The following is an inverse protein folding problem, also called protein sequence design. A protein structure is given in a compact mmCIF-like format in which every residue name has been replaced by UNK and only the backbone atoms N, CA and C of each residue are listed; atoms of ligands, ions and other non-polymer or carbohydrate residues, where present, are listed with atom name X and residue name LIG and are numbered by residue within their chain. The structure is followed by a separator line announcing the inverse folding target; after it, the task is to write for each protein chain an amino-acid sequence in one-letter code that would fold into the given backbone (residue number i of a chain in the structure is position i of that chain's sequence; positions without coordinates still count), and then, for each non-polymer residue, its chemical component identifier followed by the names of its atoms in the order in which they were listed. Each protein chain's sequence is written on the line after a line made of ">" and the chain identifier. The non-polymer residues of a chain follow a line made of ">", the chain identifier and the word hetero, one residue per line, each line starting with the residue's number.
data_IF_580215340510
#
_entry.id   IF_580215340510
#
_cell.length_a   1.000
_cell.length_b   1.000
_cell.length_c   1.000
_cell.angle_alpha   90.00
_cell.angle_beta   90.00
_cell.angle_gamma   90.00
#
_symmetry.space_group_name_H-M   'P 1'
#
loop_
_entity.id
_entity.type
_entity.pdbx_description
1 polymer ?
#
# COMPACT_ATOMS: atom_id res chain seq x y z
N UNK A 1 -10.33 -30.82 -45.79
CA UNK A 1 -9.36 -31.29 -45.91
C UNK A 1 -7.78 -31.41 -45.12
N UNK A 2 -7.29 -32.54 -44.70
CA UNK A 2 -6.04 -32.81 -43.59
C UNK A 2 -5.03 -32.90 -44.49
N UNK A 3 -3.78 -32.19 -44.02
CA UNK A 3 -2.83 -32.53 -44.66
C UNK A 3 -2.00 -32.55 -43.52
N UNK A 4 -1.63 -33.99 -43.20
CA UNK A 4 -0.65 -34.45 -42.03
C UNK A 4 1.04 -34.40 -42.97
N UNK A 5 1.80 -33.72 -41.79
CA UNK A 5 3.27 -33.81 -42.80
C UNK A 5 4.11 -34.27 -41.48
N UNK A 6 4.81 -35.31 -42.17
CA UNK A 6 5.52 -36.51 -41.81
C UNK A 6 6.88 -36.27 -41.10
N UNK A 7 7.09 -36.72 -39.93
CA UNK A 7 8.39 -37.01 -39.29
C UNK A 7 9.48 -37.67 -39.65
N UNK A 8 10.23 -36.80 -40.11
CA UNK A 8 11.32 -38.17 -40.21
C UNK A 8 12.65 -37.63 -39.40
N UNK A 9 12.50 -39.41 -39.19
CA UNK A 9 14.08 -39.60 -38.07
C UNK A 9 15.43 -40.09 -38.99
N UNK A 10 16.41 -39.20 -38.48
CA UNK A 10 17.52 -40.54 -39.19
C UNK A 10 18.85 -39.82 -38.09
N UNK A 11 19.03 -40.91 -37.09
CA UNK A 11 20.01 -41.74 -37.48
C UNK A 11 21.18 -41.85 -38.00
N UNK A 12 22.19 -42.21 -37.54
CA UNK A 12 22.84 -42.61 -36.46
C UNK A 12 24.81 -41.93 -36.69
N UNK A 13 25.48 -42.19 -35.63
CA UNK A 13 26.70 -42.63 -35.31
C UNK A 13 27.94 -42.29 -35.94
N UNK A 14 28.83 -41.83 -35.83
CA UNK A 14 30.64 -42.44 -35.57
C UNK A 14 31.03 -42.08 -34.34
N UNK A 15 31.87 -42.20 -33.41
CA UNK A 15 32.97 -42.92 -33.07
C UNK A 15 33.78 -42.10 -33.47
N UNK A 16 34.92 -41.54 -32.22
CA UNK A 16 36.05 -41.25 -31.96
C UNK A 16 36.67 -41.29 -30.79
N UNK A 17 37.61 -41.93 -30.47
CA UNK A 17 38.18 -42.93 -29.06
C UNK A 17 39.59 -42.02 -29.01
N UNK A 18 40.08 -41.50 -28.13
CA UNK A 18 41.62 -42.13 -27.82
C UNK A 18 42.36 -40.42 -27.71
N UNK A 19 43.46 -39.87 -26.72
CA UNK A 19 43.99 -40.40 -25.99
C UNK A 19 44.09 -40.38 -24.35
N UNK A 20 44.51 -41.38 -23.56
CA UNK A 20 44.48 -40.88 -21.84
C UNK A 20 46.31 -40.27 -21.76
N UNK A 21 46.73 -38.99 -21.58
CA UNK A 21 47.94 -39.24 -20.90
C UNK A 21 47.52 -39.23 -19.26
N UNK A 22 48.36 -40.09 -18.85
CA UNK A 22 48.60 -40.18 -17.25
C UNK A 22 49.95 -39.54 -17.20
N UNK A 23 49.97 -38.48 -15.91
CA UNK A 23 51.37 -38.25 -15.82
C UNK A 23 51.32 -38.31 -13.78
N UNK A 24 52.06 -39.78 -13.31
CA UNK A 24 52.28 -39.64 -12.02
C UNK A 24 52.72 -38.61 -11.27
N UNK A 25 51.47 -37.65 -10.65
CA UNK A 25 52.25 -37.36 -10.03
C UNK A 25 52.22 -37.68 -8.08
N UNK A 26 53.45 -38.14 -7.92
CA UNK A 26 53.63 -38.72 -6.42
C UNK A 26 53.59 -37.66 -4.99
N UNK A 27 52.88 -37.47 -4.89
CA UNK A 27 52.73 -37.10 -3.63
C UNK A 27 52.09 -37.84 -2.41
N UNK A 28 53.00 -37.62 -1.84
CA UNK A 28 53.69 -38.09 -0.19
C UNK A 28 52.11 -37.87 0.94
N UNK A 29 51.74 -38.89 0.82
CA UNK A 29 50.80 -38.98 2.41
C UNK A 29 51.27 -38.97 3.44
N UNK A 30 50.96 -38.39 4.27
CA UNK A 30 51.65 -38.07 5.53
C UNK A 30 50.21 -38.60 6.60
N UNK A 31 50.84 -38.93 7.68
CA UNK A 31 49.25 -39.63 8.44
C UNK A 31 48.27 -38.59 9.30
N UNK A 32 47.31 -39.53 9.49
CA UNK A 32 46.41 -38.86 10.25
C UNK A 32 46.35 -38.10 11.44
N UNK A 33 46.37 -37.25 12.14
CA UNK A 33 46.12 -37.24 13.49
C UNK A 33 44.90 -36.20 13.64
N UNK A 34 44.29 -36.67 14.82
CA UNK A 34 42.87 -36.35 15.14
C UNK A 34 43.03 -34.88 16.16
N UNK A 35 42.38 -33.55 15.09
CA UNK A 35 41.97 -32.36 16.32
C UNK A 35 40.56 -31.80 15.86
N UNK A 36 39.83 -32.00 16.37
CA UNK A 36 38.88 -31.33 16.42
C UNK A 36 38.82 -30.01 16.32
N UNK A 37 38.48 -29.18 15.36
CA UNK A 37 38.31 -27.74 14.97
C UNK A 37 36.90 -28.04 14.65
N UNK A 38 35.61 -27.30 15.65
CA UNK A 38 34.53 -27.32 15.08
C UNK A 38 34.39 -26.30 14.05
N UNK A 39 34.46 -26.89 12.44
CA UNK A 39 34.41 -25.56 11.89
C UNK A 39 32.47 -25.41 12.11
N UNK A 40 31.67 -24.44 12.47
CA UNK A 40 30.56 -24.46 12.38
C UNK A 40 30.37 -23.99 10.96
N UNK A 41 29.53 -25.19 10.23
CA UNK A 41 28.49 -24.83 8.83
C UNK A 41 27.69 -24.06 9.16
N UNK A 42 27.89 -22.91 9.06
CA UNK A 42 26.67 -21.74 8.56
C UNK A 42 25.88 -22.74 7.16
N UNK A 43 24.71 -23.05 7.69
CA UNK A 43 23.57 -23.10 7.18
C UNK A 43 23.72 -22.38 5.85
N UNK A 44 23.33 -22.81 4.46
CA UNK A 44 23.05 -22.07 3.61
C UNK A 44 22.20 -20.93 4.18
N UNK A 45 22.11 -19.60 3.97
CA UNK A 45 20.81 -18.70 4.31
C UNK A 45 20.18 -19.06 3.02
N UNK A 46 18.72 -19.26 3.10
CA UNK A 46 17.72 -19.90 2.12
C UNK A 46 17.80 -18.55 1.16
N UNK A 47 17.24 -19.13 -0.16
CA UNK A 47 17.46 -18.06 -1.00
C UNK A 47 17.03 -16.75 -1.34
N UNK A 48 17.44 -15.95 -1.03
CA UNK A 48 16.42 -14.21 -0.55
C UNK A 48 15.73 -14.54 -1.69
N UNK A 49 14.32 -15.27 -1.52
CA UNK A 49 13.21 -14.75 -2.87
C UNK A 49 13.20 -13.05 -3.02
N UNK A 50 13.74 -12.92 -4.15
CA UNK A 50 14.02 -11.44 -4.31
C UNK A 50 12.30 -11.06 -4.04
N UNK A 51 12.43 -10.06 -2.75
CA UNK A 51 11.01 -9.38 -2.76
C UNK A 51 10.73 -8.50 -4.08
N UNK A 52 9.72 -9.71 -4.81
CA UNK A 52 9.29 -8.43 -5.77
C UNK A 52 8.77 -7.39 -4.96
N UNK A 53 8.98 -6.53 -5.73
CA UNK A 53 8.31 -5.38 -5.08
C UNK A 53 6.52 -5.23 -5.08
N UNK A 54 6.16 -4.85 -3.75
CA UNK A 54 5.14 -5.22 -3.63
C UNK A 54 3.70 -3.93 -4.79
N UNK A 55 4.36 -3.36 -5.73
CA UNK A 55 3.75 -2.76 -6.87
C UNK A 55 4.52 -2.56 -7.95
N UNK A 56 3.57 -2.48 -8.74
CA UNK A 56 3.97 -2.62 -10.05
C UNK A 56 3.63 -0.97 -11.01
N UNK A 57 4.16 -0.20 -11.45
CA UNK A 57 3.62 0.97 -11.75
C UNK A 57 3.93 1.47 -13.09
N UNK A 58 3.14 1.48 -13.74
CA UNK A 58 3.53 1.62 -15.59
C UNK A 58 2.43 3.13 -15.85
N UNK A 59 2.96 3.97 -16.30
CA UNK A 59 2.80 5.03 -16.52
C UNK A 59 2.03 5.45 -17.91
N UNK A 60 1.67 4.43 -18.63
CA UNK A 60 1.07 4.48 -19.94
C UNK A 60 1.30 5.67 -20.61
N UNK A 61 0.84 5.85 -21.80
CA UNK A 61 1.00 6.57 -23.11
C UNK A 61 -0.24 7.15 -23.22
N UNK A 62 -1.18 6.37 -22.85
CA UNK A 62 -2.51 6.85 -23.79
C UNK A 62 -3.16 7.76 -22.31
N UNK A 63 -4.51 8.63 -22.80
CA UNK A 63 -5.25 9.76 -21.87
C UNK A 63 -6.16 8.88 -21.48
N UNK A 64 -5.83 7.77 -20.80
CA UNK A 64 -6.90 6.72 -20.27
C UNK A 64 -8.26 7.63 -19.44
N UNK A 65 -9.28 7.54 -19.68
CA UNK A 65 -10.75 7.53 -19.02
C UNK A 65 -11.69 6.39 -18.73
N UNK A 66 -12.50 6.62 -17.64
CA UNK A 66 -13.54 5.52 -17.45
C UNK A 66 -14.27 4.92 -18.63
N UNK A 67 -14.40 6.21 -19.94
CA UNK A 67 -15.29 5.91 -21.07
C UNK A 67 -14.22 4.97 -21.73
N UNK A 68 -13.04 4.52 -21.92
CA UNK A 68 -11.84 3.14 -22.15
C UNK A 68 -12.26 2.29 -21.53
N UNK A 69 -13.41 1.58 -20.71
CA UNK A 69 -13.28 0.97 -19.28
C UNK A 69 -13.98 -0.30 -20.84
N UNK A 70 -14.66 -0.18 -21.65
CA UNK A 70 -15.54 -1.27 -22.21
C UNK A 70 -14.09 -1.92 -23.24
N UNK A 71 -13.24 -1.09 -23.71
CA UNK A 71 -11.88 -1.99 -23.93
C UNK A 71 -11.02 -3.21 -23.03
N UNK A 72 -11.07 -2.82 -22.03
CA UNK A 72 -10.40 -3.82 -21.04
C UNK A 72 -11.36 -4.67 -20.66
N UNK A 73 -12.82 -4.40 -20.31
CA UNK A 73 -13.47 -5.52 -20.31
C UNK A 73 -14.03 -6.38 -21.41
N UNK A 74 -13.73 -5.85 -22.59
CA UNK A 74 -13.79 -6.59 -24.19
C UNK A 74 -12.78 -8.01 -24.09
N UNK A 75 -11.11 -7.58 -23.33
CA UNK A 75 -10.32 -8.00 -23.83
C UNK A 75 -10.69 -9.28 -22.55
N UNK A 76 -11.12 -8.59 -21.33
CA UNK A 76 -10.66 -9.57 -20.52
C UNK A 76 -12.11 -11.14 -20.73
N UNK A 77 -13.45 -10.66 -21.11
CA UNK A 77 -14.39 -11.25 -21.54
C UNK A 77 -13.97 -12.16 -22.60
N UNK A 78 -13.58 -11.56 -23.98
CA UNK A 78 -12.86 -12.79 -24.73
C UNK A 78 -11.25 -13.66 -24.38
N UNK A 79 -10.53 -13.07 -23.62
CA UNK A 79 -9.82 -13.95 -23.26
C UNK A 79 -9.77 -14.87 -22.28
N UNK A 80 -11.22 -15.08 -21.35
CA UNK A 80 -11.30 -15.89 -20.44
C UNK A 80 -12.33 -16.14 -20.37
N UNK A 81 -13.47 -16.16 -20.99
CA UNK A 81 -14.69 -16.43 -20.83
C UNK A 81 -15.85 -16.04 -20.18
N UNK A 82 -15.40 -14.70 -19.41
CA UNK A 82 -16.31 -14.27 -18.19
C UNK A 82 -16.14 -12.65 -17.72
N UNK A 83 -16.77 -12.10 -17.51
CA UNK A 83 -16.76 -10.20 -17.03
C UNK A 83 -15.75 -9.83 -16.59
N UNK A 84 -15.12 -8.87 -16.49
CA UNK A 84 -14.10 -8.34 -15.42
C UNK A 84 -14.43 -8.41 -14.69
N UNK A 85 -13.49 -9.22 -13.38
CA UNK A 85 -13.88 -9.14 -11.91
C UNK A 85 -13.56 -7.46 -11.53
N UNK A 86 -14.83 -6.36 -11.69
CA UNK A 86 -14.26 -4.95 -11.40
C UNK A 86 -14.69 -5.23 -9.28
N UNK A 87 -13.63 -4.49 -8.87
CA UNK A 87 -13.83 -4.06 -7.45
C UNK A 87 -14.24 -2.83 -6.96
N UNK A 88 -13.54 -2.30 -7.68
CA UNK A 88 -14.16 -0.52 -7.77
C UNK A 88 -14.31 0.15 -9.14
N UNK A 89 -15.20 0.79 -9.37
CA UNK A 89 -15.70 1.03 -10.19
C UNK A 89 -15.93 3.04 -10.09
N UNK A 90 -14.57 3.87 -10.56
CA UNK A 90 -14.62 4.94 -10.21
C UNK A 90 -13.95 5.59 -8.70
N UNK A 91 -14.76 6.95 -8.02
CA UNK A 91 -14.75 7.09 -6.34
C UNK A 91 -15.45 6.09 -6.11
N UNK A 92 -14.82 5.29 -4.58
CA UNK A 92 -15.63 4.50 -4.19
C UNK A 92 -15.53 5.04 -2.31
N UNK A 93 -16.50 4.66 -1.00
CA UNK A 93 -15.78 5.04 0.13
C UNK A 93 -14.80 4.07 0.88
N UNK A 94 -14.29 3.55 0.19
CA UNK A 94 -12.88 2.86 0.30
C UNK A 94 -11.31 3.74 0.31
N UNK A 95 -12.25 4.38 -0.92
CA UNK A 95 -10.87 5.39 -1.97
C UNK A 95 -10.92 6.78 -0.95
N UNK A 96 -11.81 7.29 -0.44
CA UNK A 96 -12.58 8.37 -0.02
C UNK A 96 -12.02 8.21 1.75
N UNK A 97 -12.41 7.54 2.28
CA UNK A 97 -11.49 6.94 3.40
C UNK A 97 -9.98 7.04 3.89
N UNK A 98 -9.61 6.67 2.67
CA UNK A 98 -8.10 6.47 2.43
C UNK A 98 -7.37 8.13 1.63
N UNK A 99 -8.53 8.93 1.40
CA UNK A 99 -8.20 10.07 0.92
C UNK A 99 -7.66 9.98 -0.78
N UNK A 100 -7.89 8.83 -1.73
CA UNK A 100 -7.43 8.49 -2.86
C UNK A 100 -8.40 9.17 -3.81
N UNK A 101 -7.70 10.06 -4.83
CA UNK A 101 -8.64 9.69 -5.95
C UNK A 101 -8.67 8.96 -6.81
N UNK A 102 -9.82 8.50 -6.64
CA UNK A 102 -10.16 6.87 -8.28
C UNK A 102 -11.35 7.44 -9.33
N UNK A 103 -11.63 8.60 -9.13
CA UNK A 103 -12.40 9.08 -10.19
C UNK A 103 -12.53 8.47 -11.45
N UNK A 104 -10.96 8.71 -12.04
CA UNK A 104 -10.76 8.06 -13.66
C UNK A 104 -10.52 7.02 -13.36
N UNK A 105 -10.33 6.07 -12.31
CA UNK A 105 -9.39 4.84 -12.39
C UNK A 105 -10.72 3.66 -11.94
N UNK A 106 -10.58 2.41 -12.06
CA UNK A 106 -11.44 1.08 -11.68
C UNK A 106 -10.19 -0.04 -11.76
N UNK A 107 -10.71 -0.48 -10.22
CA UNK A 107 -9.69 -1.20 -10.22
C UNK A 107 -10.57 -3.14 -10.26
N UNK A 108 -9.13 -3.78 -10.83
CA UNK A 108 -9.61 -5.30 -11.09
C UNK A 108 -9.55 -6.36 -9.77
N UNK A 109 -10.46 -6.81 -9.23
CA UNK A 109 -9.90 -8.09 -8.25
C UNK A 109 -9.12 -9.26 -8.91
N UNK A 110 -8.04 -9.17 -9.33
CA UNK A 110 -7.17 -9.99 -10.02
C UNK A 110 -6.31 -10.10 -9.42
N UNK A 111 -5.20 -10.85 -8.67
CA UNK A 111 -3.82 -10.92 -8.18
C UNK A 111 -2.83 -10.93 -9.35
N UNK A 112 -2.01 -9.74 -9.48
CA UNK A 112 -1.21 -9.81 -10.10
C UNK A 112 0.18 -10.69 -11.05
N UNK A 113 -0.02 -11.86 -10.03
CA UNK A 113 0.93 -12.82 -10.53
C UNK A 113 -0.11 -14.02 -10.97
N UNK A 114 -1.32 -13.63 -11.03
CA UNK A 114 -1.96 -14.97 -11.65
C UNK A 114 -1.81 -15.05 -13.22
N UNK A 115 -2.54 -15.93 -13.68
CA UNK A 115 -2.40 -16.26 -15.19
C UNK A 115 -3.57 -14.71 -15.47
N UNK A 116 -4.55 -14.50 -15.13
CA UNK A 116 -5.21 -13.59 -15.54
C UNK A 116 -4.49 -12.31 -15.65
N UNK A 117 -4.08 -11.69 -13.95
CA UNK A 117 -3.25 -10.77 -13.88
C UNK A 117 -2.35 -10.32 -14.74
N UNK A 118 -1.44 -11.21 -15.05
CA UNK A 118 -0.41 -10.97 -16.00
C UNK A 118 -0.97 -10.71 -17.42
N UNK A 119 -1.89 -11.35 -17.82
CA UNK A 119 -2.25 -11.37 -19.60
C UNK A 119 -2.70 -9.82 -19.40
N UNK A 120 -3.62 -9.24 -18.23
CA UNK A 120 -4.12 -8.08 -17.88
C UNK A 120 -2.90 -6.86 -17.97
N UNK A 121 -1.78 -7.37 -17.64
CA UNK A 121 -0.60 -6.71 -17.15
C UNK A 121 -0.23 -6.59 -18.44
N UNK A 122 -0.12 -7.07 -19.28
CA UNK A 122 0.35 -7.37 -20.77
C UNK A 122 -0.57 -6.64 -21.66
N UNK A 123 -1.60 -6.53 -21.94
CA UNK A 123 -2.99 -5.75 -22.75
C UNK A 123 -2.88 -4.60 -22.36
N UNK A 124 -2.77 -4.20 -20.69
CA UNK A 124 -2.48 -2.70 -20.72
C UNK A 124 -0.88 -2.07 -21.14
N UNK A 125 0.14 -2.78 -20.89
CA UNK A 125 0.90 -2.18 -21.76
C UNK A 125 0.96 -2.07 -23.37
N UNK A 126 0.34 -2.84 -23.80
CA UNK A 126 0.22 -3.09 -25.41
C UNK A 126 -0.90 -2.16 -25.34
N UNK A 127 -1.72 -1.65 -25.17
CA UNK A 127 -2.87 -0.13 -25.40
C UNK A 127 -2.09 0.78 -24.72
N UNK A 128 -0.80 0.91 -24.03
CA UNK A 128 -0.81 2.11 -23.59
C UNK A 128 -1.21 2.72 -22.45
N UNK A 129 -2.49 1.65 -21.59
CA UNK A 129 -3.26 2.17 -20.46
C UNK A 129 -2.23 2.33 -19.39
N UNK A 130 -2.18 3.01 -18.46
CA UNK A 130 -1.87 3.62 -17.25
C UNK A 130 -2.44 2.02 -16.12
N UNK A 131 -1.72 1.67 -15.07
CA UNK A 131 -1.88 0.92 -14.02
C UNK A 131 -1.05 0.71 -13.17
N UNK A 132 -1.64 0.72 -11.88
CA UNK A 132 -0.70 -0.22 -10.51
C UNK A 132 -0.97 -1.21 -10.13
N UNK A 133 -0.38 -2.15 -10.68
CA UNK A 133 -0.23 -3.78 -10.22
C UNK A 133 -0.16 -3.79 -8.79
N UNK A 134 -1.04 -4.33 -7.35
CA UNK A 134 -0.83 -4.31 -6.15
C UNK A 134 -0.67 -5.68 -5.24
N UNK A 135 0.66 -6.47 -5.05
CA UNK A 135 0.45 -7.69 -5.13
C UNK A 135 0.16 -8.04 -3.53
N UNK A 136 0.12 -6.80 -2.36
CA UNK A 136 -0.31 -7.26 -1.17
C UNK A 136 -1.14 -6.02 -0.69
N UNK A 137 -1.85 -5.93 0.68
CA UNK A 137 -1.98 -5.03 1.04
C UNK A 137 -0.74 -4.03 1.58
N UNK A 138 -1.20 -2.51 1.34
CA UNK A 138 -0.20 -1.61 1.55
C UNK A 138 -0.79 -0.54 2.50
N UNK A 139 -0.28 0.05 3.58
CA UNK A 139 -1.04 0.80 4.36
C UNK A 139 -1.49 2.05 4.14
N UNK A 140 -2.74 2.28 4.04
CA UNK A 140 -2.60 4.02 3.55
C UNK A 140 -2.96 4.09 2.39
N UNK A 141 -2.92 2.58 1.21
CA UNK A 141 -2.95 2.76 -0.31
C UNK A 141 -3.80 1.49 -0.83
N UNK A 142 -4.03 0.75 -0.42
CA UNK A 142 -4.64 -0.39 -0.75
C UNK A 142 -5.02 -1.59 0.36
N UNK A 143 -5.77 -2.45 0.49
CA UNK A 143 -6.64 -2.98 1.29
C UNK A 143 -6.80 -4.45 0.70
N UNK A 144 -6.06 -4.93 -0.39
CA UNK A 144 -5.69 -6.07 -1.10
C UNK A 144 -4.98 -6.30 -2.50
N UNK A 145 -4.74 -7.72 -3.02
CA UNK A 145 -4.04 -7.68 -4.31
C UNK A 145 -4.95 -7.22 -4.96
N UNK A 146 -4.96 -6.41 -6.06
CA UNK A 146 -5.71 -5.79 -7.36
C UNK A 146 -5.05 -5.59 -8.25
N UNK A 147 -5.00 -5.07 -9.20
CA UNK A 147 -4.81 -4.27 -10.41
C UNK A 147 -5.68 -3.08 -10.32
N UNK A 148 -5.08 -1.94 -10.55
CA UNK A 148 -5.83 -0.48 -10.52
C UNK A 148 -5.44 0.22 -11.95
N UNK A 149 -6.55 0.12 -12.66
CA UNK A 149 -6.54 0.77 -14.13
C UNK A 149 -6.35 1.88 -13.77
N UNK A 150 -5.95 3.13 -14.87
CA UNK A 150 -5.78 4.79 -14.72
C UNK A 150 -4.95 4.91 -14.05
N UNK A 151 -4.64 6.04 -14.13
CA UNK A 151 -3.77 7.04 -13.73
C UNK A 151 -3.61 6.50 -11.98
N UNK A 152 -1.98 6.34 -11.46
CA UNK A 152 -2.14 6.29 -10.11
C UNK A 152 -2.85 7.30 -8.82
N UNK A 153 -3.38 6.92 -8.55
CA UNK A 153 -4.03 7.80 -7.41
C UNK A 153 -3.85 8.90 -6.77
N UNK A 154 -3.67 10.14 -6.94
CA UNK A 154 -3.19 11.38 -6.41
C UNK A 154 -4.32 11.56 -4.48
N UNK A 155 -4.05 12.49 -3.93
CA UNK A 155 -3.98 12.16 -2.43
C UNK A 155 -5.36 13.55 -2.46
N UNK A 156 -6.06 13.42 -1.79
CA UNK A 156 -7.39 14.15 -1.84
C UNK A 156 -7.90 14.16 -0.58
N UNK A 157 -8.16 15.62 0.23
CA UNK A 157 -8.99 15.76 1.56
C UNK A 157 -9.92 14.77 1.43
N UNK A 158 -10.30 14.15 2.25
CA UNK A 158 -10.95 13.63 2.62
C UNK A 158 -12.36 14.26 3.11
N UNK A 159 -13.51 13.65 2.17
CA UNK A 159 -14.75 14.32 2.52
C UNK A 159 -15.23 14.98 3.79
N UNK A 160 -14.64 13.47 4.79
CA UNK A 160 -15.51 13.69 6.28
C UNK A 160 -14.51 14.70 7.06
N UNK A 161 -13.30 15.11 6.66
CA UNK A 161 -12.16 16.17 7.14
C UNK A 161 -13.12 17.55 7.03
N UNK A 162 -12.87 17.81 5.65
CA UNK A 162 -14.23 18.88 4.99
C UNK A 162 -15.38 19.18 5.91
N UNK A 163 -16.22 18.28 5.60
CA UNK A 163 -17.24 17.88 6.52
C UNK A 163 -17.11 18.49 8.59
N UNK A 164 -16.01 17.79 9.08
CA UNK A 164 -15.90 17.79 10.36
C UNK A 164 -15.10 19.12 10.61
N UNK A 165 -13.88 20.03 9.60
CA UNK A 165 -14.00 21.15 9.74
C UNK A 165 -14.93 22.13 9.72
N UNK A 166 -15.60 21.87 8.58
CA UNK A 166 -17.06 22.96 8.37
C UNK A 166 -17.87 22.94 10.23
N UNK A 167 -17.81 21.88 10.33
CA UNK A 167 -18.56 21.61 11.68
C UNK A 167 -18.38 22.34 12.79
N UNK A 168 -16.95 21.79 12.56
CA UNK A 168 -16.27 22.54 14.39
C UNK A 168 -15.74 23.95 14.27
N UNK A 169 -15.91 24.67 12.45
CA UNK A 169 -15.98 25.87 12.33
C UNK A 169 -17.09 26.47 12.70
N UNK A 170 -18.50 25.76 12.86
CA UNK A 170 -20.23 26.48 12.80
C UNK A 170 -20.06 26.38 14.47
N UNK A 171 -19.64 24.98 15.04
CA UNK A 171 -19.38 25.23 16.41
C UNK A 171 -18.92 26.01 17.33
N UNK A 172 -18.04 26.42 16.61
CA UNK A 172 -17.13 28.24 17.19
C UNK A 172 -17.52 28.80 16.98
N UNK A 173 -18.01 28.72 16.13
CA UNK A 173 -18.85 29.79 15.83
C UNK A 173 -19.91 30.50 16.91
N UNK A 174 -20.44 29.62 17.01
CA UNK A 174 -21.82 29.61 17.83
C UNK A 174 -21.42 30.03 19.47
N UNK A 175 -19.92 29.49 19.81
CA UNK A 175 -19.29 29.97 20.75
C UNK A 175 -18.67 31.58 21.27
N UNK A 176 -18.66 32.19 20.17
CA UNK A 176 -18.13 33.37 20.33
C UNK A 176 -18.92 34.51 20.00
N UNK A 177 -20.80 34.46 20.25
CA UNK A 177 -21.55 35.67 20.24
C UNK A 177 -21.62 35.22 21.77
N UNK A 178 -21.00 35.64 22.78
CA UNK A 178 -21.14 35.96 23.91
C UNK A 178 -20.93 37.38 23.74
N UNK A 179 -22.27 38.14 23.82
CA UNK A 179 -22.65 39.59 24.63
C UNK A 179 -22.77 39.21 25.88
N UNK A 180 -21.41 40.24 26.49
CA UNK A 180 -21.45 40.26 27.91
C UNK A 180 -22.92 40.85 28.29
N UNK A 181 -23.69 40.62 29.14
CA UNK A 181 -24.50 41.33 29.55
C UNK A 181 -24.52 42.42 30.17
N UNK A 182 -25.39 43.70 29.67
CA UNK A 182 -24.93 45.15 30.15
C UNK A 182 -24.56 45.26 31.49
N UNK A 183 -23.63 45.88 32.07
CA UNK A 183 -23.51 46.37 33.13
C UNK A 183 -24.44 46.39 34.18
N UNK A 184 -24.76 45.77 35.22
CA UNK A 184 -26.15 45.62 36.03
C UNK A 184 -25.74 47.34 36.81
N UNK A 185 -26.78 48.09 36.92
CA UNK A 185 -26.36 49.43 37.35
C UNK A 185 -26.12 49.05 38.89
N UNK A 186 -25.34 49.69 39.39
CA UNK A 186 -25.26 49.40 40.80
C UNK A 186 -26.32 50.14 41.80
N UNK A 187 -27.69 49.23 42.15
CA UNK A 187 -28.35 49.64 43.25
C UNK A 187 -27.66 50.20 44.21
N UNK A 188 -28.06 51.58 44.92
CA UNK A 188 -27.38 52.81 45.55
C UNK A 188 -27.99 52.18 47.23
N UNK A 189 -27.81 51.24 47.65
CA UNK A 189 -28.86 50.73 48.92
C UNK A 189 -28.06 49.69 49.83
N UNK A 190 -26.67 50.01 49.84
CA UNK A 190 -25.76 49.77 50.83
C UNK A 190 -25.05 50.69 51.53
N UNK A 191 -25.73 51.51 52.00
CA UNK A 191 -25.05 52.73 52.72
C UNK A 191 -25.50 52.71 53.99
N UNK A 192 -26.14 51.96 54.96
CA UNK A 192 -26.32 51.96 56.10
C UNK A 192 -26.86 50.43 57.09
N UNK A 193 -25.30 49.73 57.31
CA UNK A 193 -25.15 49.18 58.03
C UNK A 193 -24.13 48.05 58.36
N UNK A 194 -22.81 49.38 59.19
CA UNK A 194 -21.52 48.88 59.43
C UNK A 194 -21.63 49.32 60.56
N UNK A 195 -22.27 49.88 61.51
CA UNK A 195 -21.86 49.90 63.26
C UNK A 195 -22.40 48.31 63.55
N UNK A 196 -21.45 47.41 63.82
CA UNK A 196 -20.72 47.81 64.92
C UNK A 196 -20.29 45.94 64.92
N UNK A 197 -18.55 45.97 64.87
CA UNK A 197 -18.17 45.16 65.43
C UNK A 197 -16.12 45.37 65.92
N UNK A 198 -15.90 45.68 66.73
CA UNK A 198 -13.92 45.44 67.09
C UNK A 198 -14.17 44.33 67.12
N UNK A 199 -12.25 44.03 67.07
CA UNK A 199 -11.80 42.80 67.31
C UNK A 199 -10.99 42.90 68.52
N UNK A 200 -11.35 42.03 69.86
CA UNK A 200 -10.45 42.04 71.00
C UNK A 200 -8.83 40.84 70.28
N UNK A 201 -8.09 42.06 70.78
CA UNK A 201 -6.38 41.80 70.19
C UNK A 201 -6.17 39.94 71.71
N UNK A 202 -5.69 39.12 70.96
CA UNK A 202 -5.06 38.19 72.23
C UNK A 202 -3.68 38.07 71.48
N UNK A 203 -2.70 39.03 72.69
CA UNK A 203 -1.41 38.61 72.51
C UNK A 203 -0.70 37.31 72.54
N UNK A 204 -0.02 37.34 71.45
CA UNK A 204 1.29 36.29 71.18
C UNK A 204 2.11 36.47 72.14
N UNK A 205 2.68 34.79 72.19
CA UNK A 205 3.90 34.65 73.21
C UNK A 205 4.83 33.86 72.54
N UNK A 206 6.18 34.41 72.88
CA UNK A 206 7.15 34.16 72.51
C UNK A 206 8.06 32.71 72.34
N UNK A 207 8.77 32.42 71.61
CA UNK A 207 9.39 31.23 71.61
C UNK A 207 10.91 30.47 72.19
N UNK A 208 10.76 29.41 72.77
CA UNK A 208 11.50 28.45 73.02
C UNK A 208 11.43 27.05 72.24
#
# INVERSE_FOLDING_TARGET
>A
MKRAILCAVMGATLLGAGPAFAEDVKMKVLPRGPAEAAIQRRAPKAPVRARLSALVLYAGTSDWSLADAETVQEFFATRFGRPLPVSAWGQTAVHDRLGLDHRQALDVAVHPDSREGRALMAFLRKEGIPFVAIRSRVKGSATGAHIHVGQASERIEPAWRTANVARMKAERSLVVDFTPPAAVPESPAASAARASDQPEEKPLAPPM
#
